data_IF_909488493298
#
_entry.id   IF_909488493298
#
_cell.length_a   1.000
_cell.length_b   1.000
_cell.length_c   1.000
_cell.angle_alpha   90.00
_cell.angle_beta   90.00
_cell.angle_gamma   90.00
#
_symmetry.space_group_name_H-M   'P 1'
#
loop_
_entity.id
_entity.type
_entity.pdbx_description
1 polymer ?
#
# COMPACT_ATOMS: atom_id res chain seq x y z
N UNK A 1 -17.57 -19.12 6.91
CA UNK A 1 -17.49 -18.75 5.65
C UNK A 1 -17.84 -17.24 5.63
N UNK A 2 -16.31 -16.60 5.62
CA UNK A 2 -16.12 -15.45 5.46
C UNK A 2 -17.01 -14.33 4.62
N UNK A 3 -18.04 -13.56 4.43
CA UNK A 3 -18.65 -12.88 3.53
C UNK A 3 -17.53 -11.73 2.59
N UNK A 4 -17.22 -12.04 1.62
CA UNK A 4 -16.37 -10.51 1.13
C UNK A 4 -17.72 -9.76 0.97
N UNK A 5 -16.77 -8.51 1.28
CA UNK A 5 -17.56 -7.28 1.45
C UNK A 5 -17.56 -6.86 0.40
N UNK A 6 -16.58 -6.71 -0.41
CA UNK A 6 -17.04 -6.57 -1.95
C UNK A 6 -17.57 -7.37 -3.00
N UNK A 7 -17.79 -8.40 -2.50
CA UNK A 7 -19.03 -8.99 -3.33
C UNK A 7 -20.68 -8.87 -3.64
N UNK A 8 -20.97 -8.50 -4.66
CA UNK A 8 -22.30 -7.87 -5.12
C UNK A 8 -23.18 -8.85 -5.24
N UNK A 9 -23.75 -9.49 -3.61
CA UNK A 9 -25.17 -9.79 -3.84
C UNK A 9 -26.45 -9.31 -3.16
N UNK A 10 -26.44 -7.76 -2.67
CA UNK A 10 -27.64 -7.20 -2.60
C UNK A 10 -28.42 -6.22 -3.80
N UNK A 11 -29.49 -7.25 -3.51
CA UNK A 11 -30.75 -6.46 -5.05
C UNK A 11 -30.86 -4.88 -4.37
N UNK A 12 -31.04 -3.87 -5.27
CA UNK A 12 -31.72 -2.60 -4.76
C UNK A 12 -32.09 -2.53 -3.31
N UNK A 13 -33.33 -3.00 -3.74
CA UNK A 13 -34.37 -2.92 -2.64
C UNK A 13 -33.22 -3.23 -1.24
N UNK A 14 -32.79 -4.39 -1.07
CA UNK A 14 -31.95 -5.02 0.22
C UNK A 14 -30.94 -3.41 0.28
N UNK A 15 -30.50 -3.19 -0.65
CA UNK A 15 -29.14 -2.22 -0.43
C UNK A 15 -29.84 -0.53 0.12
N UNK A 16 -31.16 -0.38 -0.68
CA UNK A 16 -31.83 0.63 0.02
C UNK A 16 -32.12 0.63 1.62
N UNK A 17 -32.49 -0.43 2.12
CA UNK A 17 -33.01 -0.78 3.26
C UNK A 17 -31.60 -0.85 4.20
N UNK A 18 -30.66 -1.67 3.77
CA UNK A 18 -29.19 -1.28 4.79
C UNK A 18 -28.87 0.29 4.50
N UNK A 19 -28.91 0.78 3.48
CA UNK A 19 -28.80 2.24 3.67
C UNK A 19 -29.53 3.34 3.89
N UNK A 20 -30.55 2.75 4.30
CA UNK A 20 -31.71 3.84 4.81
C UNK A 20 -32.30 4.99 3.72
N UNK A 21 -32.36 4.51 2.73
CA UNK A 21 -32.28 5.55 1.84
C UNK A 21 -33.74 4.95 0.63
N UNK A 22 -34.25 5.34 -0.23
CA UNK A 22 -35.58 5.29 -0.81
C UNK A 22 -34.66 4.83 -2.52
N UNK A 23 -34.99 3.58 -2.83
CA UNK A 23 -34.16 3.19 -4.11
C UNK A 23 -34.08 4.04 -5.20
N UNK A 24 -35.20 4.95 -5.45
CA UNK A 24 -35.25 6.17 -6.20
C UNK A 24 -33.59 6.55 -6.34
N UNK A 25 -33.09 7.25 -4.71
CA UNK A 25 -32.02 7.36 -4.65
C UNK A 25 -30.63 7.17 -4.99
N UNK A 26 -30.57 5.95 -4.99
CA UNK A 26 -29.55 4.80 -5.16
C UNK A 26 -29.24 5.09 -6.75
N UNK A 27 -30.50 4.95 -7.78
CA UNK A 27 -30.36 4.85 -9.06
C UNK A 27 -30.30 6.50 -9.87
N UNK A 28 -30.38 7.53 -8.50
CA UNK A 28 -29.50 9.06 -8.64
C UNK A 28 -28.29 9.27 -8.56
N UNK A 29 -27.71 8.19 -7.68
CA UNK A 29 -26.53 8.47 -7.44
C UNK A 29 -25.50 7.30 -8.30
N UNK A 30 -26.28 6.13 -8.67
CA UNK A 30 -25.32 5.50 -9.54
C UNK A 30 -25.17 5.78 -10.99
N UNK A 31 -26.47 7.09 -11.54
CA UNK A 31 -26.20 7.96 -12.99
C UNK A 31 -25.52 8.84 -12.47
N UNK A 32 -25.18 9.10 -11.37
CA UNK A 32 -24.60 10.60 -11.14
C UNK A 32 -23.07 10.28 -10.94
N UNK A 33 -22.25 8.81 -10.93
CA UNK A 33 -21.39 7.57 -10.75
C UNK A 33 -20.87 7.88 -9.74
N UNK A 34 -21.36 8.07 -7.87
CA UNK A 34 -21.50 8.48 -7.05
C UNK A 34 -20.93 6.70 -6.53
N UNK A 35 -22.00 6.08 -6.70
CA UNK A 35 -21.72 4.41 -6.67
C UNK A 35 -22.08 3.68 -7.72
N UNK A 36 -20.91 2.86 -7.99
CA UNK A 36 -21.12 2.23 -9.58
C UNK A 36 -21.47 0.62 -9.18
N UNK A 37 -22.43 -0.19 -8.81
CA UNK A 37 -23.38 -1.27 -8.48
C UNK A 37 -22.77 -2.07 -10.02
N UNK A 38 -22.20 -3.42 -9.36
CA UNK A 38 -22.15 -4.64 -10.51
C UNK A 38 -23.60 -5.03 -11.24
N UNK A 39 -23.48 -5.01 -12.58
CA UNK A 39 -24.45 -5.58 -13.11
C UNK A 39 -24.61 -7.18 -13.44
N UNK A 40 -25.91 -7.69 -12.63
CA UNK A 40 -25.48 -9.40 -13.31
C UNK A 40 -26.28 -9.65 -14.54
N UNK A 41 -26.65 -10.53 -15.15
CA UNK A 41 -27.03 -11.10 -16.16
C UNK A 41 -28.62 -10.65 -16.06
N UNK A 42 -28.84 -9.86 -16.95
CA UNK A 42 -30.05 -9.54 -16.66
C UNK A 42 -30.34 -7.72 -16.41
N UNK A 43 -28.94 -7.17 -16.34
CA UNK A 43 -28.71 -5.57 -16.33
C UNK A 43 -29.47 -5.06 -15.16
N UNK A 44 -29.54 -6.13 -13.54
CA UNK A 44 -30.36 -5.78 -12.58
C UNK A 44 -28.97 -5.43 -11.99
N UNK A 45 -28.60 -4.14 -11.08
CA UNK A 45 -27.80 -3.53 -10.38
C UNK A 45 -27.48 -4.49 -9.13
N UNK A 46 -26.43 -5.07 -8.78
CA UNK A 46 -26.26 -5.70 -7.12
C UNK A 46 -25.02 -4.47 -6.67
N UNK A 47 -25.06 -4.82 -5.35
CA UNK A 47 -24.65 -3.81 -4.35
C UNK A 47 -23.95 -4.90 -3.76
N UNK A 48 -22.18 -4.32 -3.32
CA UNK A 48 -21.58 -5.10 -2.28
C UNK A 48 -21.85 -4.67 -0.73
N UNK A 49 -21.14 -4.98 -0.08
CA UNK A 49 -21.42 -4.29 1.93
C UNK A 49 -20.70 -3.18 1.60
N UNK A 50 -19.72 -3.19 1.02
CA UNK A 50 -18.71 -1.48 0.52
C UNK A 50 -19.25 -0.50 -0.33
N UNK A 51 -20.16 -1.46 -1.10
CA UNK A 51 -21.14 0.08 -1.47
C UNK A 51 -22.52 0.55 -0.56
N UNK A 52 -23.01 -0.19 0.04
CA UNK A 52 -24.01 -0.01 0.93
C UNK A 52 -23.58 1.45 2.30
N UNK A 53 -22.13 0.78 2.62
CA UNK A 53 -21.58 1.50 3.04
C UNK A 53 -20.95 2.88 2.71
N UNK A 54 -20.61 2.89 1.54
CA UNK A 54 -20.30 4.43 0.44
C UNK A 54 -22.17 5.02 0.64
N UNK A 55 -22.94 4.64 0.31
CA UNK A 55 -24.22 4.97 0.55
C UNK A 55 -24.41 5.94 1.24
N UNK A 56 -24.51 4.94 2.63
CA UNK A 56 -24.40 5.67 4.33
C UNK A 56 -23.86 7.15 4.19
N UNK A 57 -22.60 6.82 3.59
CA UNK A 57 -21.21 7.98 3.85
C UNK A 57 -21.94 9.21 2.78
N UNK A 58 -22.42 8.97 1.57
CA UNK A 58 -22.95 10.16 0.75
C UNK A 58 -23.86 10.77 1.80
N UNK A 59 -24.70 9.75 2.42
CA UNK A 59 -26.14 10.05 2.73
C UNK A 59 -25.30 11.44 3.83
N UNK A 60 -24.52 11.10 5.03
CA UNK A 60 -24.30 11.68 5.74
C UNK A 60 -23.69 13.10 5.36
N UNK A 61 -22.50 12.77 4.44
CA UNK A 61 -22.19 14.18 3.89
C UNK A 61 -23.58 14.87 2.92
N UNK A 62 -24.32 14.64 2.19
CA UNK A 62 -24.99 15.48 1.82
C UNK A 62 -25.91 15.94 3.02
N UNK A 63 -26.45 15.25 4.08
CA UNK A 63 -27.22 16.02 5.36
C UNK A 63 -26.12 16.66 5.86
N UNK A 64 -25.26 16.99 5.85
CA UNK A 64 -23.91 17.82 6.52
C UNK A 64 -24.14 19.45 5.33
N UNK A 65 -24.85 19.06 4.56
CA UNK A 65 -24.78 20.48 3.52
C UNK A 65 -24.19 20.12 2.34
N UNK A 66 -23.14 19.21 2.12
CA UNK A 66 -22.21 18.90 0.83
C UNK A 66 -23.15 18.90 -0.58
N UNK A 67 -22.45 19.45 -1.42
CA UNK A 67 -23.45 18.91 -2.56
C UNK A 67 -22.89 17.73 -3.48
N UNK A 68 -23.45 17.15 -4.28
CA UNK A 68 -23.72 15.81 -4.84
C UNK A 68 -22.42 15.96 -5.83
N UNK A 69 -21.83 16.49 -6.13
CA UNK A 69 -20.61 16.68 -7.17
C UNK A 69 -19.70 17.25 -6.25
N UNK A 70 -20.09 17.68 -5.00
CA UNK A 70 -18.74 17.90 -4.28
C UNK A 70 -18.27 16.41 -3.47
N UNK A 71 -19.45 15.62 -3.25
CA UNK A 71 -19.46 14.57 -2.21
C UNK A 71 -18.33 13.51 -3.66
N UNK A 72 -18.96 13.36 -4.78
CA UNK A 72 -18.33 12.59 -6.19
C UNK A 72 -16.79 13.17 -5.96
N UNK A 73 -16.22 14.83 -5.90
CA UNK A 73 -15.24 15.04 -5.70
C UNK A 73 -14.67 14.57 -4.40
N UNK A 74 -14.78 14.36 -3.55
CA UNK A 74 -14.55 13.89 -2.55
C UNK A 74 -13.89 12.02 -2.51
N UNK A 75 -14.61 11.68 -3.00
CA UNK A 75 -14.62 10.29 -3.57
C UNK A 75 -13.27 10.28 -4.26
N UNK A 76 -13.29 10.43 -5.55
CA UNK A 76 -12.37 10.70 -6.18
C UNK A 76 -11.42 10.79 -5.79
N UNK A 77 -11.13 11.82 -5.10
CA UNK A 77 -9.93 11.96 -4.53
C UNK A 77 -9.52 11.52 -3.42
N UNK A 78 -9.94 10.92 -2.94
CA UNK A 78 -9.96 9.26 -1.87
C UNK A 78 -9.33 8.18 -2.35
N UNK A 79 -9.90 7.91 -3.53
CA UNK A 79 -9.68 6.77 -4.33
C UNK A 79 -8.53 6.73 -4.90
N UNK A 80 -7.58 8.34 -5.01
CA UNK A 80 -6.68 8.91 -5.87
C UNK A 80 -5.83 8.47 -4.78
N UNK A 81 -6.06 9.24 -3.47
CA UNK A 81 -5.04 8.81 -2.07
C UNK A 81 -4.77 7.64 -1.97
N UNK A 82 -5.34 6.45 -1.76
CA UNK A 82 -5.69 5.32 -2.03
C UNK A 82 -4.54 4.50 -3.09
N UNK A 83 -4.84 5.07 -4.36
CA UNK A 83 -3.74 4.18 -5.19
C UNK A 83 -2.48 4.76 -4.88
N UNK A 84 -2.28 5.88 -4.64
CA UNK A 84 -0.93 6.52 -4.67
C UNK A 84 -0.36 6.06 -3.48
N UNK A 85 -1.07 6.26 -1.96
CA UNK A 85 -0.37 5.17 -0.81
C UNK A 85 -0.12 3.28 -1.47
N UNK A 86 -0.47 3.08 -2.19
CA UNK A 86 -0.90 1.70 -2.45
C UNK A 86 0.97 1.84 -3.49
N UNK A 87 0.88 2.75 -4.52
CA UNK A 87 2.10 2.78 -5.41
C UNK A 87 3.48 3.26 -4.55
N UNK A 88 3.34 3.91 -3.33
CA UNK A 88 3.94 4.28 -2.71
C UNK A 88 4.71 3.11 -1.98
N UNK A 89 3.67 2.36 -1.22
CA UNK A 89 4.39 1.39 -0.59
C UNK A 89 5.19 0.23 -1.46
N UNK A 90 4.58 -0.15 -2.67
CA UNK A 90 5.02 -0.54 -3.45
C UNK A 90 6.74 -0.87 -3.93
N UNK A 91 6.87 0.93 -4.52
CA UNK A 91 7.92 1.30 -4.60
C UNK A 91 8.80 1.36 -3.67
N UNK A 92 8.78 1.39 -2.21
CA UNK A 92 9.36 1.27 -1.22
C UNK A 92 9.84 0.07 -0.81
N UNK A 93 9.08 -0.98 -1.20
CA UNK A 93 9.12 -2.62 -1.33
C UNK A 93 10.31 -2.91 -2.56
N UNK A 94 10.45 -2.21 -3.46
CA UNK A 94 10.95 -2.53 -4.31
C UNK A 94 12.51 -1.65 -4.34
N UNK A 95 12.37 -0.13 -3.61
CA UNK A 95 13.95 0.03 -3.20
C UNK A 95 14.36 -1.01 -2.31
N UNK A 96 13.82 -1.58 -1.12
CA UNK A 96 14.38 -2.38 -0.22
C UNK A 96 14.48 -3.17 -1.13
N UNK A 97 13.74 -4.01 -1.74
CA UNK A 97 14.33 -5.69 -2.61
C UNK A 97 15.95 -5.13 -3.16
N UNK A 98 15.84 -4.00 -3.71
CA UNK A 98 17.58 -3.03 -4.84
C UNK A 98 18.64 -2.97 -3.54
N UNK A 99 18.49 -2.83 -2.98
CA UNK A 99 19.00 -2.23 -1.79
C UNK A 99 19.60 -3.85 -0.58
N UNK A 100 18.98 -4.60 -0.89
CA UNK A 100 19.43 -5.75 -0.71
C UNK A 100 21.16 -5.89 0.00
N UNK A 101 21.85 -6.13 0.75
CA UNK A 101 22.72 -5.70 1.31
C UNK A 101 23.74 -6.28 0.82
N UNK A 102 23.65 -7.68 -0.29
CA UNK A 102 25.08 -7.72 -1.05
C UNK A 102 25.47 -6.99 -2.04
N UNK A 103 24.68 -6.06 -2.37
CA UNK A 103 25.27 -4.80 -2.95
C UNK A 103 26.00 -3.94 -2.22
N UNK A 104 26.29 -3.91 -0.91
CA UNK A 104 26.79 -2.94 -0.15
C UNK A 104 28.56 -3.65 0.11
N UNK A 105 28.28 -4.73 -0.27
CA UNK A 105 29.85 -5.22 -0.19
C UNK A 105 30.85 -5.08 -1.47
N UNK A 106 31.67 -4.34 -1.00
CA UNK A 106 32.98 -3.90 -1.75
C UNK A 106 34.26 -4.43 -1.92
N UNK A 107 34.65 -5.63 -2.40
CA UNK A 107 35.62 -6.33 -2.48
C UNK A 107 37.10 -5.10 -2.75
N UNK A 108 37.66 -5.33 -1.77
CA UNK A 108 38.99 -4.87 -1.87
C UNK A 108 40.19 -5.98 -1.74
N UNK A 109 41.46 -5.48 -2.45
CA UNK A 109 43.01 -6.37 -2.45
C UNK A 109 43.03 -5.28 -0.56
N UNK A 110 43.56 -6.45 0.01
CA UNK A 110 44.28 -6.64 1.29
C UNK A 110 45.63 -6.20 1.17
N UNK A 111 46.64 -5.05 1.89
CA UNK A 111 47.66 -4.82 1.62
C UNK A 111 48.49 -6.56 1.97
N UNK A 112 48.84 -7.13 2.00
CA UNK A 112 49.04 -8.43 1.74
C UNK A 112 48.30 -9.69 0.46
N UNK A 113 47.68 -9.41 -0.04
CA UNK A 113 47.16 -9.82 -1.35
C UNK A 113 45.53 -10.72 -1.26
N UNK A 114 45.23 -10.61 0.01
CA UNK A 114 44.24 -11.11 0.01
C UNK A 114 43.00 -10.35 -0.36
N UNK A 115 41.91 -10.91 -0.55
CA UNK A 115 40.46 -10.66 -0.63
C UNK A 115 39.45 -10.21 0.35
N UNK A 116 39.49 -9.04 1.01
CA UNK A 116 38.42 -8.59 2.16
C UNK A 116 37.45 -7.71 1.34
N UNK A 117 36.36 -8.37 2.20
CA UNK A 117 35.02 -7.97 1.91
C UNK A 117 34.73 -6.71 3.12
N UNK A 118 34.50 -5.65 2.44
CA UNK A 118 34.31 -4.49 3.27
C UNK A 118 32.60 -3.57 2.85
N UNK A 119 32.25 -3.27 3.82
CA UNK A 119 31.04 -2.41 3.97
C UNK A 119 31.19 -0.68 2.81
N UNK A 120 30.17 -0.64 2.21
CA UNK A 120 30.05 0.50 1.42
C UNK A 120 30.36 1.84 2.78
N UNK A 121 31.76 2.54 2.02
CA UNK A 121 31.65 3.64 2.96
C UNK A 121 32.85 3.68 4.02
N UNK A 122 33.12 2.46 4.39
CA UNK A 122 34.51 2.09 5.74
C UNK A 122 35.75 2.02 5.03
N UNK A 123 36.32 2.99 5.52
CA UNK A 123 38.41 3.22 4.70
C UNK A 123 38.66 1.73 5.76
N UNK A 124 39.55 1.29 4.66
CA UNK A 124 40.90 -0.01 4.95
C UNK A 124 41.01 0.78 6.34
N UNK A 125 41.48 0.28 7.38
CA UNK A 125 41.82 0.67 8.78
C UNK A 125 42.88 0.36 8.33
N UNK A 126 44.02 1.22 8.32
CA UNK A 126 45.92 0.54 8.48
C UNK A 126 46.36 -0.22 9.41
N UNK A 127 46.41 -1.40 9.15
CA UNK A 127 47.13 -2.13 10.73
C UNK A 127 48.33 -1.61 10.62
N UNK A 128 48.53 -1.62 11.88
CA UNK A 128 49.46 -0.88 12.31
C UNK A 128 50.69 -1.94 11.69
N UNK A 129 51.93 -0.98 11.02
CA UNK A 129 52.92 -2.16 10.88
C UNK A 129 54.05 -1.89 12.21
N UNK A 130 53.13 -2.09 13.45
CA UNK A 130 54.13 -2.02 14.65
C UNK A 130 55.11 -3.56 14.53
N UNK A 131 56.32 -3.63 13.69
CA UNK A 131 57.07 -4.95 13.82
C UNK A 131 57.47 -4.95 15.28
N UNK A 132 56.43 -6.34 15.79
CA UNK A 132 56.58 -6.97 17.11
C UNK A 132 58.08 -7.87 16.61
N UNK A 133 59.02 -7.34 17.30
CA UNK A 133 60.62 -8.43 17.68
C UNK A 133 59.77 -9.27 18.52
N UNK A 134 60.09 -10.40 17.50
CA UNK A 134 59.43 -11.69 18.07
C UNK A 134 60.73 -12.43 19.14
N UNK A 135 60.42 -12.39 20.66
CA UNK A 135 61.23 -13.28 21.54
C UNK A 135 60.86 -14.71 21.84
N UNK A 136 61.52 -15.47 21.56
CA UNK A 136 61.33 -16.96 21.79
C UNK A 136 60.86 -17.35 23.30
N UNK A 137 60.36 -17.55 23.66
CA UNK A 137 60.18 -18.12 25.54
C UNK A 137 61.48 -19.11 25.25
N UNK A 138 62.44 -19.28 25.90
CA UNK A 138 63.33 -20.01 26.78
C UNK A 138 62.75 -20.95 27.75
N UNK A 139 62.29 -21.76 27.76
CA UNK A 139 61.45 -22.58 29.01
C UNK A 139 62.68 -23.34 29.42
N UNK A 140 63.19 -23.57 30.89
CA UNK A 140 64.31 -24.34 31.36
C UNK A 140 65.91 -24.16 31.17
#
# INVERSE_FOLDING_TARGET
>A
MAIDVNQPIFVISVAAELADMHPQTLRQYDRLGIVSPSRAPGKSRRYSQNDVNKLREVQRLSQSGVSLEGIKRILDLENQVAALQYRVAELTEELSRRRSPVDARIFAAGAAGDVVSLARGQRPRARSQAVVVWRPRQGD
#
